data_IF_989616976139
#
_entry.id   IF_989616976139
#
_cell.length_a   1.000
_cell.length_b   1.000
_cell.length_c   1.000
_cell.angle_alpha   90.00
_cell.angle_beta   90.00
_cell.angle_gamma   90.00
#
_symmetry.space_group_name_H-M   'P 1'
#
loop_
_entity.id
_entity.type
_entity.pdbx_description
1 polymer ?
#
# COMPACT_ATOMS: atom_id res chain seq x y z
N UNK A 1 2.40 -3.35 -8.13
CA UNK A 1 2.62 -4.09 -7.15
C UNK A 1 3.35 -3.46 -6.00
N UNK A 2 2.77 -3.34 -4.99
CA UNK A 2 3.44 -2.99 -3.95
C UNK A 2 3.33 -3.48 -2.39
N UNK A 3 4.42 -3.32 -1.58
CA UNK A 3 4.01 -3.34 -0.19
C UNK A 3 4.66 -4.74 0.11
N UNK A 4 4.54 -6.11 -0.70
CA UNK A 4 4.60 -7.24 0.01
C UNK A 4 5.89 -7.94 0.38
N UNK A 5 6.66 -7.39 -0.49
CA UNK A 5 7.76 -7.92 -0.98
C UNK A 5 9.09 -7.28 0.12
N UNK A 6 8.89 -6.13 0.84
CA UNK A 6 9.77 -5.68 1.89
C UNK A 6 9.66 -5.79 2.84
N UNK A 7 8.94 -6.24 3.80
CA UNK A 7 8.96 -6.65 5.15
C UNK A 7 10.22 -6.53 5.55
N UNK A 8 10.64 -7.55 6.33
CA UNK A 8 11.73 -7.52 7.31
C UNK A 8 12.89 -7.84 7.14
N UNK A 9 13.73 -6.58 7.29
CA UNK A 9 15.13 -6.89 6.50
C UNK A 9 16.01 -7.71 7.67
N UNK A 10 17.04 -9.00 7.53
CA UNK A 10 18.18 -9.51 8.52
C UNK A 10 18.68 -8.81 9.61
N UNK A 11 18.23 -8.65 11.22
CA UNK A 11 18.95 -8.24 12.00
C UNK A 11 18.67 -7.49 12.10
N UNK A 12 17.47 -6.41 11.20
CA UNK A 12 16.67 -4.83 11.49
C UNK A 12 15.48 -5.07 10.87
N UNK A 13 14.48 -4.66 11.94
CA UNK A 13 13.56 -4.21 11.42
C UNK A 13 13.56 -2.96 10.85
N UNK A 14 13.38 -3.36 9.29
CA UNK A 14 13.06 -2.33 8.41
C UNK A 14 11.82 -2.64 7.59
N UNK A 15 10.59 -1.64 7.45
CA UNK A 15 9.66 -2.62 6.82
C UNK A 15 10.16 -1.40 5.47
N UNK A 16 9.02 -2.27 4.35
CA UNK A 16 9.52 -1.60 2.83
C UNK A 16 8.47 -1.61 2.06
N UNK A 17 8.18 -1.05 1.56
CA UNK A 17 7.42 -1.09 -0.30
C UNK A 17 7.94 -1.17 -1.43
N UNK A 18 7.67 -1.93 -1.90
CA UNK A 18 8.71 -2.48 -3.04
C UNK A 18 10.00 -2.86 -2.76
N UNK A 19 10.30 -3.25 -1.66
CA UNK A 19 11.63 -3.28 -1.46
C UNK A 19 12.32 -1.84 -1.43
N UNK A 20 11.59 -1.06 -1.41
CA UNK A 20 12.17 0.23 -0.54
C UNK A 20 11.71 0.82 0.45
N UNK A 21 12.52 1.32 1.29
CA UNK A 21 12.26 1.70 2.56
C UNK A 21 12.47 3.63 2.62
N UNK A 22 11.19 4.30 3.73
CA UNK A 22 11.74 5.59 3.29
C UNK A 22 12.52 6.50 4.20
N UNK A 23 13.67 6.52 3.63
CA UNK A 23 14.98 6.68 4.42
C UNK A 23 15.45 8.32 4.93
N UNK A 24 14.29 9.35 3.93
CA UNK A 24 14.69 10.69 4.07
C UNK A 24 13.35 11.53 4.02
N UNK A 25 13.27 12.83 4.37
CA UNK A 25 12.71 13.78 4.71
C UNK A 25 11.51 14.03 2.91
N UNK A 26 12.30 13.71 2.13
CA UNK A 26 11.51 14.00 0.79
C UNK A 26 11.45 12.67 -0.16
N UNK A 27 10.39 11.76 -0.35
CA UNK A 27 10.39 10.84 -0.93
C UNK A 27 10.05 10.67 -2.63
N UNK A 28 10.20 10.24 -3.63
CA UNK A 28 10.50 10.22 -4.74
C UNK A 28 9.13 9.13 -4.97
N UNK A 29 7.93 9.80 -5.66
CA UNK A 29 6.56 8.17 -6.04
C UNK A 29 7.57 6.85 -6.42
N UNK A 30 6.98 6.22 -6.14
CA UNK A 30 7.07 4.82 -6.58
C UNK A 30 6.13 4.47 -7.73
N UNK A 31 5.21 5.18 -7.52
CA UNK A 31 3.91 4.91 -8.58
C UNK A 31 3.61 6.40 -9.37
N UNK A 32 3.62 6.49 -10.97
CA UNK A 32 2.49 7.53 -11.28
C UNK A 32 1.44 6.84 -11.96
N UNK A 33 0.32 7.66 -11.30
CA UNK A 33 -0.63 7.38 -12.20
C UNK A 33 -1.62 8.71 -13.15
N UNK A 34 -1.96 7.85 -14.15
CA UNK A 34 -2.86 9.28 -15.25
C UNK A 34 -4.07 9.28 -14.37
N UNK A 35 -4.06 10.77 -14.17
CA UNK A 35 -5.52 11.22 -13.40
C UNK A 35 -6.65 11.01 -14.01
N UNK A 36 -7.80 10.43 -13.44
CA UNK A 36 -9.13 10.08 -14.03
C UNK A 36 -9.26 8.45 -14.77
N UNK A 37 -7.96 7.98 -14.71
CA UNK A 37 -8.14 6.55 -14.50
C UNK A 37 -8.47 5.59 -13.57
N UNK A 38 -8.83 4.79 -13.59
CA UNK A 38 -9.50 3.33 -12.54
C UNK A 38 -7.82 2.69 -12.78
N UNK A 39 -7.76 2.00 -11.76
CA UNK A 39 -6.36 1.04 -11.29
C UNK A 39 -6.61 0.11 -10.47
N UNK A 40 -5.91 -0.77 -10.34
CA UNK A 40 -6.20 -2.39 -9.18
C UNK A 40 -4.80 -1.95 -8.71
N UNK A 41 -4.51 -2.29 -7.51
CA UNK A 41 -3.26 -2.36 -7.07
C UNK A 41 -3.32 -3.80 -6.20
N UNK A 42 -2.30 -4.72 -6.53
CA UNK A 42 -2.35 -5.71 -5.83
C UNK A 42 -1.06 -5.49 -4.55
N UNK A 43 -1.84 -5.67 -3.74
CA UNK A 43 -0.91 -5.48 -2.29
C UNK A 43 -0.49 -6.85 -1.84
N UNK A 44 0.71 -7.16 -1.51
CA UNK A 44 1.17 -8.14 -1.13
C UNK A 44 1.73 -8.26 -0.01
N UNK A 45 1.46 -9.26 1.46
CA UNK A 45 2.30 -9.14 2.71
C UNK A 45 3.51 -10.34 2.50
N UNK A 46 4.32 -10.40 2.21
CA UNK A 46 5.16 -11.42 2.47
C UNK A 46 5.52 -11.32 3.62
N UNK A 47 5.32 -10.75 4.85
CA UNK A 47 6.07 -10.72 6.14
C UNK A 47 5.03 -11.81 7.00
N UNK A 48 5.28 -11.86 8.34
CA UNK A 48 4.90 -12.33 9.27
C UNK A 48 4.10 -11.81 9.80
N UNK A 49 3.61 -10.17 9.82
CA UNK A 49 3.33 -9.54 10.47
C UNK A 49 1.76 -8.60 9.52
N UNK A 50 0.99 -8.78 10.58
CA UNK A 50 -0.26 -8.02 9.83
C UNK A 50 -0.37 -6.48 9.22
N UNK A 51 -0.60 -6.30 8.27
CA UNK A 51 0.12 -4.29 7.58
C UNK A 51 -1.42 -3.99 7.45
N UNK A 52 -1.80 -3.16 8.42
CA UNK A 52 -3.07 -1.97 8.09
C UNK A 52 -2.25 -1.08 7.25
N UNK A 53 -3.15 -0.93 5.34
CA UNK A 53 -2.32 -0.35 4.64
C UNK A 53 -3.40 0.92 4.57
N UNK A 54 -2.40 1.72 4.30
CA UNK A 54 -3.65 3.12 4.54
C UNK A 54 -3.07 4.20 3.35
N UNK A 55 -4.43 4.38 2.06
CA UNK A 55 -3.73 5.18 0.88
C UNK A 55 -4.71 6.62 1.68
N UNK A 56 -3.84 7.75 1.10
CA UNK A 56 -4.50 8.95 1.49
C UNK A 56 -5.13 9.54 -0.03
N UNK A 57 -6.34 10.21 0.32
CA UNK A 57 -6.51 11.25 -0.66
C UNK A 57 -7.32 10.46 -1.66
N UNK A 58 -7.47 8.88 -1.44
CA UNK A 58 -8.31 8.37 -2.63
C UNK A 58 -9.18 7.39 -1.71
N UNK A 59 -10.59 6.54 -1.49
CA UNK A 59 -10.81 5.73 -1.59
C UNK A 59 -11.06 4.65 -2.26
N UNK A 60 -11.04 3.41 -1.93
CA UNK A 60 -11.00 2.49 -2.81
C UNK A 60 -11.53 1.51 -2.23
N UNK A 61 -11.38 -0.16 -3.46
CA UNK A 61 -12.71 -1.10 -3.11
C UNK A 61 -11.43 -2.40 -2.88
N UNK A 62 -12.00 -3.13 -1.57
CA UNK A 62 -11.28 -4.04 -2.04
C UNK A 62 -11.95 -5.29 -2.35
N UNK A 63 -11.14 -5.82 -3.60
CA UNK A 63 -12.10 -6.71 -4.81
C UNK A 63 -11.93 -7.97 -4.55
N UNK A 64 -10.62 -8.44 -4.33
CA UNK A 64 -10.10 -9.47 -4.10
C UNK A 64 -9.32 -9.99 -2.86
N UNK A 65 -9.17 -10.97 -2.32
CA UNK A 65 -8.15 -11.44 -1.44
C UNK A 65 -7.50 -13.28 -1.86
N UNK A 66 -6.37 -13.05 -1.88
CA UNK A 66 -5.74 -14.21 -1.93
C UNK A 66 -5.86 -14.71 -3.42
N UNK A 67 -6.58 -14.11 -4.59
CA UNK A 67 -6.82 -14.31 -5.87
C UNK A 67 -8.71 -14.68 -5.78
N UNK A 68 -8.99 -14.60 -4.66
CA UNK A 68 -10.58 -14.89 -4.79
C UNK A 68 -11.44 -13.67 -4.57
N UNK A 69 -12.35 -13.15 -5.38
CA UNK A 69 -13.04 -12.29 -5.27
C UNK A 69 -14.11 -12.09 -3.73
N UNK A 70 -13.81 -10.87 -3.02
CA UNK A 70 -14.20 -10.64 -1.86
C UNK A 70 -16.11 -10.44 -2.35
N UNK A 71 -16.98 -10.70 -1.55
CA UNK A 71 -18.44 -10.73 -1.44
C UNK A 71 -19.19 -9.23 -1.17
N UNK A 72 -18.12 -8.24 -0.34
CA UNK A 72 -18.75 -7.13 -0.11
C UNK A 72 -17.17 -6.24 -1.04
N UNK A 73 -17.78 -5.08 -1.80
CA UNK A 73 -16.98 -4.29 -1.99
C UNK A 73 -17.30 -2.99 -1.67
N UNK A 74 -16.73 -2.56 -0.59
CA UNK A 74 -17.80 -1.53 0.35
C UNK A 74 -16.67 -0.56 0.14
N UNK A 75 -16.45 0.84 0.20
CA UNK A 75 -15.60 1.98 0.26
C UNK A 75 -14.91 1.59 1.40
N UNK A 76 -13.38 1.81 1.26
CA UNK A 76 -12.11 2.03 2.10
C UNK A 76 -11.47 2.42 2.03
N UNK A 77 -10.43 3.38 3.02
CA UNK A 77 -9.44 4.26 3.25
C UNK A 77 -8.14 2.89 3.54
N UNK A 78 -8.24 1.83 4.33
CA UNK A 78 -7.70 1.08 5.08
C UNK A 78 -7.72 -0.23 4.61
N UNK A 79 -6.84 -0.91 4.58
CA UNK A 79 -7.35 -2.58 4.29
C UNK A 79 -6.28 -3.23 5.02
N UNK A 80 -6.68 -4.29 5.71
CA UNK A 80 -5.72 -5.25 6.61
C UNK A 80 -5.38 -6.34 5.47
N UNK A 81 -3.96 -6.90 5.84
CA UNK A 81 -3.66 -7.33 5.20
C UNK A 81 -3.33 -8.50 6.19
N UNK A 82 -3.40 -9.55 6.34
CA UNK A 82 -2.79 -10.80 7.20
C UNK A 82 -1.11 -11.14 6.52
N UNK A 83 -0.26 -11.80 7.30
CA UNK A 83 0.49 -12.13 6.84
C UNK A 83 0.48 -13.15 5.84
N UNK A 84 1.25 -13.46 4.81
CA UNK A 84 1.63 -13.91 3.64
C UNK A 84 0.13 -13.65 3.16
N UNK A 85 -1.00 -12.74 2.86
CA UNK A 85 -1.92 -12.89 2.49
C UNK A 85 -1.49 -11.46 1.51
N UNK A 86 -2.79 -11.55 0.12
CA UNK A 86 -2.73 -11.15 -1.07
C UNK A 86 -3.66 -10.09 -0.99
N UNK A 87 -4.30 -9.07 -1.51
CA UNK A 87 -5.50 -8.27 -1.69
C UNK A 87 -5.27 -7.49 -2.88
N UNK A 88 -6.14 -7.05 -3.32
CA UNK A 88 -5.98 -6.31 -4.59
C UNK A 88 -7.67 -5.09 -4.40
N UNK A 89 -7.18 -3.94 -4.21
CA UNK A 89 -7.75 -2.78 -4.27
C UNK A 89 -8.22 -1.73 -5.27
N UNK A 90 -9.17 -1.58 -6.29
CA UNK A 90 -9.70 -1.02 -6.93
C UNK A 90 -10.50 0.82 -6.31
N UNK A 91 -9.41 1.65 -7.61
CA UNK A 91 -10.10 2.91 -7.46
C UNK A 91 -9.92 3.71 -8.66
N UNK A 92 -10.45 4.98 -8.45
CA UNK A 92 -10.33 6.47 -9.48
C UNK A 92 -9.04 6.74 -9.27
N UNK A 93 -8.25 7.20 -10.12
CA UNK A 93 -6.97 8.23 -9.55
C UNK A 93 -7.51 9.76 -9.99
N UNK A 94 -8.37 10.02 -9.32
CA UNK A 94 -9.29 11.36 -9.44
C UNK A 94 -8.49 12.65 -8.72
N UNK A 95 -7.71 12.62 -7.83
CA UNK A 95 -7.29 13.86 -6.87
C UNK A 95 -5.78 13.69 -7.39
N UNK A 96 -5.79 14.68 -7.81
CA UNK A 96 -4.14 15.28 -8.50
C UNK A 96 -3.35 15.38 -7.15
N UNK A 97 -2.14 15.03 -7.03
CA UNK A 97 -1.26 15.26 -6.39
C UNK A 97 -0.20 14.16 -5.88
N UNK A 98 0.80 14.06 -5.03
CA UNK A 98 0.93 13.40 -4.02
C UNK A 98 0.65 12.78 -2.94
N UNK A 99 0.13 11.36 -2.91
CA UNK A 99 -0.67 10.50 -1.75
C UNK A 99 0.48 9.76 -1.42
N UNK A 100 0.35 9.80 0.47
CA UNK A 100 1.40 8.79 0.78
C UNK A 100 0.59 7.00 1.15
N UNK A 101 1.09 6.36 1.00
CA UNK A 101 0.73 5.14 0.96
C UNK A 101 1.26 4.34 2.27
N UNK A 102 0.49 4.00 3.11
CA UNK A 102 1.50 3.14 4.25
C UNK A 102 1.04 2.47 5.18
N UNK A 103 1.45 1.72 6.44
CA UNK A 103 1.13 1.13 7.15
C UNK A 103 0.98 2.01 8.36
N UNK A 104 -0.68 1.55 8.87
CA UNK A 104 -0.88 2.30 9.76
C UNK A 104 -0.60 2.11 11.33
N UNK A 105 0.67 1.11 11.20
CA UNK A 105 0.88 0.53 12.19
C UNK A 105 2.69 1.70 12.64
N UNK A 106 2.37 2.53 13.55
CA UNK A 106 3.30 3.70 13.82
C UNK A 106 4.55 2.88 13.72
N UNK A 107 5.09 1.95 14.45
CA UNK A 107 6.50 1.51 14.31
C UNK A 107 6.89 1.10 13.21
N UNK A 108 6.13 0.84 12.09
CA UNK A 108 6.38 -0.04 10.78
C UNK A 108 6.37 1.31 9.75
N UNK A 109 5.47 2.25 10.39
CA UNK A 109 5.63 3.62 9.56
C UNK A 109 7.48 4.17 9.84
N UNK A 110 7.59 4.16 10.93
CA UNK A 110 8.84 4.76 11.60
C UNK A 110 9.81 3.87 11.03
N UNK A 111 9.95 2.50 10.81
CA UNK A 111 10.54 1.86 10.21
C UNK A 111 10.79 1.29 8.83
N UNK A 112 9.92 2.66 8.15
CA UNK A 112 10.28 2.82 6.24
C UNK A 112 9.05 2.27 5.92
N UNK A 113 8.14 1.77 6.03
CA UNK A 113 6.70 1.04 5.06
C UNK A 113 6.14 2.25 5.48
N UNK A 114 6.45 3.36 4.53
CA UNK A 114 5.73 3.95 3.48
C UNK A 114 6.26 4.93 2.04
N UNK A 115 5.52 5.34 1.46
CA UNK A 115 5.69 4.96 -0.03
C UNK A 115 4.79 6.28 -0.55
N UNK A 116 4.80 6.74 -1.65
CA UNK A 116 3.93 8.06 -2.59
C UNK A 116 3.59 7.54 -3.47
N UNK A 117 2.68 7.89 -4.05
CA UNK A 117 2.09 7.61 -5.20
C UNK A 117 1.53 9.02 -5.91
N UNK A 118 1.96 9.42 -7.02
CA UNK A 118 1.91 10.64 -7.91
C UNK A 118 0.55 10.67 -8.76
N UNK A 119 -0.41 11.17 -9.01
CA UNK A 119 -1.64 11.19 -9.78
C UNK A 119 -1.28 12.40 -10.52
N UNK A 120 -0.94 12.37 -11.63
CA UNK A 120 -1.00 13.57 -12.46
C UNK A 120 -1.83 13.74 -13.81
#
# INVERSE_FOLDING_TARGET
MMGGRGGMMAGRRVWTINGIAATGPAMEPFLTLSRGRSYVLDLRNDTRWLHPIHLHGHSFRVISRNGSPTRYREWRDTVLIAPRESAEIAFVADNPGDWMIHCHILDHQEAGMIGVIRVA
#
